data_IF_913987528571
#
_entry.id   IF_913987528571
#
_cell.length_a   1.000
_cell.length_b   1.000
_cell.length_c   1.000
_cell.angle_alpha   90.00
_cell.angle_beta   90.00
_cell.angle_gamma   90.00
#
_symmetry.space_group_name_H-M   'P 1'
#
loop_
_entity.id
_entity.type
_entity.pdbx_description
1 polymer ?
#
# COMPACT_ATOMS: atom_id res chain seq x y z
N UNK A 1 -18.47 -11.99 -7.64
CA UNK A 1 -19.43 -11.64 -6.42
C UNK A 1 -18.60 -10.13 -5.92
N UNK A 2 -20.40 -9.37 -5.75
CA UNK A 2 -19.94 -7.70 -6.03
C UNK A 2 -19.76 -7.72 -4.56
N UNK A 3 -18.30 -6.54 -4.49
CA UNK A 3 -18.11 -5.31 -3.70
C UNK A 3 -19.31 -4.34 -3.87
N UNK A 4 -20.23 -4.56 -2.30
CA UNK A 4 -20.83 -3.66 -1.81
C UNK A 4 -19.87 -2.11 -1.67
N UNK A 5 -19.99 -1.44 -2.83
CA UNK A 5 -19.31 -0.43 -2.65
C UNK A 5 -19.87 0.78 -2.13
N UNK A 6 -19.07 0.84 -0.81
CA UNK A 6 -19.24 1.80 0.35
C UNK A 6 -20.17 2.89 0.08
N UNK A 7 -20.73 3.67 0.38
CA UNK A 7 -21.16 4.63 -0.26
C UNK A 7 -20.43 5.62 -0.74
N UNK A 8 -19.30 5.81 -0.14
CA UNK A 8 -18.17 6.73 -0.73
C UNK A 8 -16.75 5.40 -0.84
N UNK A 9 -17.06 5.49 -2.90
CA UNK A 9 -15.81 4.79 -3.11
C UNK A 9 -14.80 5.19 -2.89
N UNK A 10 -13.57 4.67 -3.02
CA UNK A 10 -12.09 5.10 -3.03
C UNK A 10 -11.66 5.54 -4.51
N UNK A 11 -10.47 6.73 -4.30
CA UNK A 11 -10.32 7.37 -5.47
C UNK A 11 -8.98 7.05 -5.69
N UNK A 12 -8.13 7.41 -4.36
CA UNK A 12 -6.40 6.45 -4.85
C UNK A 12 -6.11 6.46 -3.38
N UNK A 13 -4.82 5.57 -3.64
CA UNK A 13 -4.45 4.67 -2.34
C UNK A 13 -2.72 5.43 -2.31
N UNK A 14 -2.10 6.00 -1.33
CA UNK A 14 -0.60 5.85 -0.95
C UNK A 14 -0.25 5.00 0.09
N UNK A 15 0.77 3.57 -0.11
CA UNK A 15 0.91 3.28 0.49
C UNK A 15 2.77 3.37 0.89
N UNK A 16 3.27 2.91 2.33
CA UNK A 16 4.28 3.11 2.50
C UNK A 16 4.65 1.53 3.24
N UNK A 17 5.98 0.74 2.85
CA UNK A 17 6.43 -0.26 3.64
C UNK A 17 7.53 -0.15 3.98
N UNK A 18 7.57 -0.51 5.48
CA UNK A 18 8.73 0.14 6.50
C UNK A 18 9.42 -1.89 6.51
N UNK A 19 10.51 -1.81 6.13
CA UNK A 19 11.52 -2.52 6.17
C UNK A 19 12.58 -2.62 5.62
N UNK A 20 13.69 -2.80 6.65
CA UNK A 20 15.46 -2.98 6.61
C UNK A 20 15.53 -4.13 5.37
N UNK A 21 14.95 -5.29 5.33
CA UNK A 21 15.20 -6.23 4.00
C UNK A 21 13.97 -7.24 3.83
N UNK A 22 13.82 -7.93 2.67
CA UNK A 22 14.17 -7.15 1.35
C UNK A 22 14.17 -6.10 0.38
N UNK A 23 14.70 -5.53 -0.49
CA UNK A 23 14.44 -4.33 -1.46
C UNK A 23 13.07 -4.82 -1.87
N UNK A 24 11.76 -3.83 -1.66
CA UNK A 24 10.49 -4.21 -2.75
C UNK A 24 10.38 -3.73 -3.80
N UNK A 25 11.18 -3.29 -4.63
CA UNK A 25 11.55 -2.40 -5.57
C UNK A 25 10.91 -3.18 -6.86
N UNK A 26 11.21 -5.01 -6.82
CA UNK A 26 11.14 -5.80 -8.07
C UNK A 26 9.72 -6.32 -7.43
N UNK A 27 8.69 -5.90 -6.82
CA UNK A 27 7.76 -6.04 -6.43
C UNK A 27 6.69 -5.36 -6.68
N UNK A 28 7.07 -3.82 -6.43
CA UNK A 28 6.56 -2.84 -6.47
C UNK A 28 5.40 -2.44 -7.71
N UNK A 29 5.07 -2.95 -8.46
CA UNK A 29 4.16 -3.10 -9.53
C UNK A 29 3.16 -3.81 -9.40
N UNK A 30 3.63 -5.19 -8.97
CA UNK A 30 2.64 -6.10 -8.40
C UNK A 30 1.76 -5.76 -7.91
N UNK A 31 2.58 -5.31 -6.37
CA UNK A 31 1.62 -4.74 -5.43
C UNK A 31 0.60 -3.52 -5.88
N UNK A 32 0.94 -2.73 -6.63
CA UNK A 32 0.39 -1.98 -7.01
C UNK A 32 -0.85 -2.52 -7.83
N UNK A 33 -0.84 -3.03 -8.40
CA UNK A 33 -1.66 -4.08 -9.77
C UNK A 33 -2.71 -4.70 -8.77
N UNK A 34 -2.06 -5.42 -7.69
CA UNK A 34 -3.09 -6.32 -6.79
C UNK A 34 -3.91 -5.51 -5.91
N UNK A 35 -3.46 -4.51 -5.52
CA UNK A 35 -4.19 -3.35 -4.61
C UNK A 35 -5.57 -2.62 -5.58
N UNK A 36 -4.96 -2.43 -6.89
CA UNK A 36 -5.79 -1.93 -7.56
C UNK A 36 -6.92 -2.67 -8.31
N UNK A 37 -6.66 -3.65 -8.30
CA UNK A 37 -7.66 -4.87 -8.38
C UNK A 37 -8.88 -5.33 -7.30
N UNK A 38 -7.97 -5.31 -6.21
CA UNK A 38 -8.95 -5.39 -4.84
C UNK A 38 -9.89 -4.02 -4.29
N UNK A 39 -9.48 -2.92 -5.19
CA UNK A 39 -10.08 -1.69 -4.47
C UNK A 39 -11.04 -0.74 -5.90
N UNK A 40 -10.89 -1.70 -7.04
CA UNK A 40 -11.62 -1.57 -8.08
C UNK A 40 -10.93 0.11 -8.74
N UNK A 41 -9.79 -0.15 -8.90
CA UNK A 41 -8.79 1.44 -8.89
C UNK A 41 -7.94 0.79 -9.52
N UNK A 42 -7.80 2.03 -11.06
CA UNK A 42 -6.68 1.63 -12.10
C UNK A 42 -5.47 1.55 -10.77
N UNK A 43 -4.33 1.26 -12.22
CA UNK A 43 -3.00 1.26 -11.43
C UNK A 43 -2.47 2.58 -10.93
N UNK A 44 -2.54 3.34 -12.10
CA UNK A 44 -2.29 4.61 -12.14
C UNK A 44 -2.63 5.29 -10.71
N UNK A 45 -3.31 5.21 -9.80
CA UNK A 45 -4.14 5.81 -8.73
C UNK A 45 -3.75 4.88 -7.21
N UNK A 46 -2.46 3.97 -7.57
CA UNK A 46 -2.32 3.39 -6.46
C UNK A 46 -0.59 3.67 -6.19
N UNK A 47 -0.14 4.57 -5.41
CA UNK A 47 0.81 4.37 -4.95
C UNK A 47 1.98 3.07 -4.24
N UNK A 48 2.74 2.65 -4.02
CA UNK A 48 3.50 1.89 -3.48
C UNK A 48 4.63 1.94 -2.79
N UNK A 49 5.28 2.88 -1.93
CA UNK A 49 6.96 2.95 -1.18
C UNK A 49 6.89 2.18 -0.57
N UNK A 50 8.83 1.92 -0.03
CA UNK A 50 9.16 1.43 0.65
C UNK A 50 10.42 1.73 1.20
N UNK A 51 10.62 1.98 2.42
CA UNK A 51 11.58 2.83 3.25
C UNK A 51 12.24 1.87 4.33
N UNK A 52 13.50 2.03 4.76
CA UNK A 52 14.05 1.27 6.13
C UNK A 52 13.54 2.23 6.94
N UNK A 53 13.50 1.99 8.20
CA UNK A 53 13.87 2.84 9.42
C UNK A 53 15.12 2.94 10.61
N UNK A 54 16.20 2.82 9.23
CA UNK A 54 17.43 3.54 10.04
C UNK A 54 18.12 2.51 11.24
N UNK A 55 17.80 1.37 11.08
CA UNK A 55 17.79 0.36 12.23
C UNK A 55 16.84 0.80 13.61
N UNK A 56 16.23 1.78 13.28
CA UNK A 56 15.50 2.04 14.49
C UNK A 56 14.25 1.06 15.00
N UNK A 57 13.79 0.81 16.52
CA UNK A 57 13.21 -0.03 16.59
C UNK A 57 12.65 -1.44 15.89
N UNK A 58 11.58 -2.15 16.16
CA UNK A 58 11.76 -3.74 15.89
C UNK A 58 11.20 -3.98 14.60
N UNK A 59 10.83 -2.71 13.61
CA UNK A 59 11.04 -2.97 12.17
C UNK A 59 12.43 -2.72 11.73
N UNK A 60 13.28 -1.99 12.52
CA UNK A 60 15.16 -1.57 12.18
C UNK A 60 15.89 -2.64 12.65
N UNK A 61 15.13 -3.41 13.80
CA UNK A 61 15.91 -4.86 14.16
C UNK A 61 15.37 -5.74 13.64
N UNK A 62 14.98 -6.01 12.15
CA UNK A 62 14.44 -7.08 11.39
C UNK A 62 13.56 -7.97 11.91
N UNK A 63 12.99 -7.62 13.22
CA UNK A 63 11.79 -8.58 13.89
C UNK A 63 10.28 -8.62 13.33
N UNK A 64 10.53 -7.25 12.23
CA UNK A 64 8.59 -7.27 11.67
C UNK A 64 8.77 -6.54 10.62
N UNK A 65 7.94 -6.16 9.81
CA UNK A 65 7.71 -5.63 9.04
C UNK A 65 6.53 -4.13 9.26
N UNK A 66 6.45 -3.14 9.21
CA UNK A 66 5.64 -2.16 8.97
C UNK A 66 4.92 -1.76 7.61
N UNK A 67 3.94 -1.34 7.83
CA UNK A 67 3.16 -1.12 6.66
C UNK A 67 2.05 0.17 7.23
N UNK A 68 1.81 1.26 5.83
CA UNK A 68 0.70 2.29 6.53
C UNK A 68 0.60 2.68 5.21
N UNK A 69 -1.02 2.82 5.41
CA UNK A 69 -1.95 3.48 3.85
C UNK A 69 -2.37 4.66 4.31
N UNK A 70 -2.79 5.56 3.34
CA UNK A 70 -3.83 6.62 3.04
C UNK A 70 -4.87 6.38 1.92
N UNK A 71 -6.24 6.44 1.88
CA UNK A 71 -6.94 6.08 0.99
C UNK A 71 -7.33 7.59 0.86
N UNK A 72 -8.10 8.21 0.20
CA UNK A 72 -9.01 9.09 0.21
C UNK A 72 -10.40 8.44 -0.81
N UNK A 73 -11.58 9.18 -0.08
CA UNK A 73 -12.57 8.19 -1.24
C UNK A 73 -13.32 9.59 -1.67
N UNK A 74 -14.01 9.33 -2.89
CA UNK A 74 -14.81 10.97 -3.26
C UNK A 74 -16.45 10.23 -2.21
N UNK A 75 -16.87 11.70 -1.93
CA UNK A 75 -18.61 11.77 -1.49
C UNK A 75 -19.16 11.46 -2.12
N UNK A 76 -20.33 10.37 -2.46
CA UNK A 76 -21.34 10.34 -2.73
C UNK A 76 -22.68 11.23 -2.19
#
# INVERSE_FOLDING_TARGET
AGHVAGKDPPHNVDATVLLERPKLRPHIDAMRTNIGAALSLERGRVSVKATTTETLGPVGQEEGVGAQAVCTIRPT
#
